data_IF_065458431467
#
_entry.id   IF_065458431467
#
_cell.length_a   1.000
_cell.length_b   1.000
_cell.length_c   1.000
_cell.angle_alpha   90.00
_cell.angle_beta   90.00
_cell.angle_gamma   90.00
#
_symmetry.space_group_name_H-M   'P 1'
#
loop_
_entity.id
_entity.type
_entity.pdbx_description
1 polymer ?
#
# COMPACT_ATOMS: atom_id res chain seq x y z
N UNK A 1 8.87 0.00 -24.85
CA UNK A 1 7.40 -0.63 -24.37
C UNK A 1 6.65 -0.56 -23.52
N UNK A 2 4.82 -0.46 -23.41
CA UNK A 2 4.14 -0.81 -22.44
C UNK A 2 4.53 -2.10 -21.84
N UNK A 3 4.17 -2.11 -20.66
CA UNK A 3 3.80 -3.48 -20.16
C UNK A 3 2.54 -4.13 -20.31
N UNK A 4 2.55 -5.78 -20.50
CA UNK A 4 1.69 -6.43 -21.12
C UNK A 4 0.49 -6.84 -19.70
N UNK A 5 -0.36 -6.19 -19.31
CA UNK A 5 -0.81 -6.56 -18.67
C UNK A 5 -2.23 -7.55 -19.03
N UNK A 6 -2.80 -7.73 -20.47
CA UNK A 6 -3.73 -8.58 -20.38
C UNK A 6 -2.93 -10.26 -20.72
N UNK A 7 -3.73 -10.63 -20.32
CA UNK A 7 -3.21 -12.59 -20.16
C UNK A 7 -2.32 -12.86 -18.92
N UNK A 8 -1.57 -11.71 -18.38
CA UNK A 8 -0.96 -12.17 -17.49
C UNK A 8 -1.96 -12.46 -15.89
N UNK A 9 -0.86 -12.28 -14.95
CA UNK A 9 -1.36 -12.86 -13.40
C UNK A 9 -1.04 -11.86 -12.61
N UNK A 10 -1.87 -11.07 -11.65
CA UNK A 10 -1.41 -10.44 -10.79
C UNK A 10 -1.94 -11.28 -9.08
N UNK A 11 -1.01 -10.77 -8.78
CA UNK A 11 -1.24 -11.17 -6.95
C UNK A 11 -1.53 -9.56 -6.43
N UNK A 12 -2.17 -9.71 -5.33
CA UNK A 12 -2.70 -8.92 -4.94
C UNK A 12 -2.79 -8.80 -3.39
N UNK A 13 -1.78 -8.17 -2.82
CA UNK A 13 -1.75 -8.50 -1.17
C UNK A 13 -3.48 -7.30 -0.52
N UNK A 14 -4.16 -7.53 0.49
CA UNK A 14 -4.81 -6.24 0.76
C UNK A 14 -6.08 -6.31 -0.25
N UNK A 15 -6.88 -7.07 -1.11
CA UNK A 15 -7.53 -7.32 -2.38
C UNK A 15 -8.91 -7.44 -1.28
N UNK A 16 -9.06 -7.35 -0.29
CA UNK A 16 -10.78 -7.12 0.36
C UNK A 16 -11.25 -5.97 -0.23
N UNK A 17 -10.44 -5.00 -0.05
CA UNK A 17 -10.82 -3.62 0.40
C UNK A 17 -10.17 -2.36 -0.49
N UNK A 18 -10.80 -1.18 -0.54
CA UNK A 18 -9.76 -0.14 -0.69
C UNK A 18 -8.92 0.25 -1.86
N UNK A 19 -8.03 0.42 -1.79
CA UNK A 19 -6.88 0.32 -2.98
C UNK A 19 -7.17 -0.98 -4.05
N UNK A 20 -6.43 -2.09 -2.90
CA UNK A 20 -6.25 -2.88 -3.35
C UNK A 20 -7.99 -3.96 -4.30
N UNK A 21 -9.07 -3.73 -3.69
CA UNK A 21 -10.27 -4.39 -4.28
C UNK A 21 -9.91 -3.24 -5.64
N UNK A 22 -10.16 -1.79 -5.52
CA UNK A 22 -10.05 -1.28 -6.49
C UNK A 22 -9.34 -1.30 -7.86
N UNK A 23 -7.96 -1.56 -7.50
CA UNK A 23 -6.78 -2.22 -8.21
C UNK A 23 -6.90 -3.41 -8.79
N UNK A 24 -8.18 -4.51 -8.19
CA UNK A 24 -7.98 -6.16 -8.65
C UNK A 24 -9.56 -5.51 -9.94
N UNK A 25 -9.90 -4.86 -9.85
CA UNK A 25 -11.13 -4.54 -10.51
C UNK A 25 -10.68 -4.28 -11.98
N UNK A 26 -9.46 -2.63 -11.47
CA UNK A 26 -8.48 -2.27 -12.68
C UNK A 26 -8.05 -3.71 -13.68
N UNK A 27 -7.66 -3.97 -13.29
CA UNK A 27 -6.17 -5.22 -13.97
C UNK A 27 -7.45 -6.21 -14.68
N UNK A 28 -8.18 -6.63 -13.74
CA UNK A 28 -9.72 -7.21 -14.45
C UNK A 28 -9.85 -7.07 -16.08
N UNK A 29 -10.35 -5.70 -15.63
CA UNK A 29 -11.12 -5.26 -17.01
C UNK A 29 -10.04 -4.74 -17.99
N UNK A 30 -8.49 -5.33 -17.43
CA UNK A 30 -7.68 -5.04 -18.68
C UNK A 30 -7.02 -6.02 -18.97
N UNK A 31 -7.43 -7.21 -18.67
CA UNK A 31 -7.62 -8.77 -19.25
C UNK A 31 -6.64 -9.73 -18.41
N UNK A 32 -6.58 -9.37 -16.94
CA UNK A 32 -5.33 -9.62 -16.10
C UNK A 32 -6.03 -11.14 -15.10
N UNK A 33 -5.50 -12.01 -15.65
CA UNK A 33 -6.12 -12.67 -14.21
C UNK A 33 -5.22 -12.53 -12.90
N UNK A 34 -6.00 -13.22 -11.59
CA UNK A 34 -6.01 -12.72 -10.30
C UNK A 34 -5.61 -13.37 -9.31
N UNK A 35 -4.71 -13.10 -8.23
CA UNK A 35 -4.32 -13.88 -6.82
C UNK A 35 -4.69 -12.95 -5.87
N UNK A 36 -6.07 -13.21 -5.74
CA UNK A 36 -6.37 -12.17 -4.72
C UNK A 36 -5.80 -12.57 -3.34
N UNK A 37 -5.31 -12.32 -2.20
CA UNK A 37 -4.84 -12.27 -1.37
C UNK A 37 -5.28 -11.87 0.24
N UNK A 38 -5.81 -11.78 1.20
CA UNK A 38 -6.51 -10.91 2.26
C UNK A 38 -6.73 -11.82 3.28
N UNK A 39 -6.69 -11.58 4.75
CA UNK A 39 -8.02 -11.75 5.97
C UNK A 39 -8.89 -12.09 5.86
N UNK A 40 -9.50 -11.00 5.34
CA UNK A 40 -11.23 -10.66 5.11
C UNK A 40 -11.41 -11.93 3.82
N UNK A 41 -11.82 -12.87 4.40
CA UNK A 41 -12.65 -13.48 3.35
C UNK A 41 -13.93 -13.18 2.36
N UNK A 42 -14.75 -12.54 3.45
CA UNK A 42 -16.16 -11.57 2.61
C UNK A 42 -15.39 -11.25 1.72
N UNK A 43 -14.71 -10.06 2.08
CA UNK A 43 -14.86 -8.65 1.11
C UNK A 43 -13.89 -9.55 0.21
N UNK A 44 -12.95 -10.39 0.24
CA UNK A 44 -11.85 -11.30 -0.64
C UNK A 44 -13.15 -11.62 -1.75
N UNK A 45 -14.18 -12.84 -1.28
CA UNK A 45 -14.77 -13.28 -2.24
C UNK A 45 -15.64 -11.84 -2.78
N UNK A 46 -16.40 -10.98 -1.92
CA UNK A 46 -16.81 -9.80 -2.92
C UNK A 46 -15.94 -9.02 -3.90
N UNK A 47 -14.90 -9.06 -3.92
CA UNK A 47 -13.82 -8.41 -4.74
C UNK A 47 -13.56 -9.84 -5.68
N UNK A 48 -13.40 -10.74 -5.60
CA UNK A 48 -13.40 -12.06 -6.26
C UNK A 48 -14.27 -12.03 -7.64
N UNK A 49 -15.84 -12.10 -6.99
CA UNK A 49 -17.36 -11.96 -7.72
C UNK A 49 -16.90 -11.06 -8.73
N UNK A 50 -16.96 -9.58 -8.30
CA UNK A 50 -17.13 -8.79 -9.36
C UNK A 50 -15.45 -8.72 -10.56
N UNK A 51 -14.36 -9.08 -10.23
CA UNK A 51 -13.57 -9.75 -11.10
C UNK A 51 -13.83 -10.63 -12.06
N UNK A 52 -14.27 -11.78 -11.35
CA UNK A 52 -14.50 -13.58 -12.37
C UNK A 52 -16.11 -12.43 -13.35
N UNK A 53 -16.70 -11.40 -13.11
CA UNK A 53 -18.01 -10.66 -13.92
C UNK A 53 -16.86 -10.26 -14.99
N UNK A 54 -15.99 -9.96 -14.85
CA UNK A 54 -15.47 -9.29 -16.24
C UNK A 54 -14.49 -10.60 -16.96
N UNK A 55 -14.58 -11.72 -16.51
CA UNK A 55 -14.02 -12.92 -17.39
C UNK A 55 -12.81 -13.40 -17.50
N UNK A 56 -12.38 -12.54 -16.26
CA UNK A 56 -10.85 -13.40 -16.17
C UNK A 56 -10.52 -14.54 -15.20
N UNK A 57 -9.85 -15.10 -14.60
CA UNK A 57 -9.64 -16.61 -13.84
C UNK A 57 -9.33 -15.67 -12.82
N UNK A 58 -9.61 -15.86 -11.70
CA UNK A 58 -9.62 -15.74 -10.26
C UNK A 58 -9.28 -16.88 -9.33
N UNK A 59 -8.34 -16.58 -8.72
CA UNK A 59 -8.14 -17.78 -7.01
C UNK A 59 -7.98 -16.43 -6.27
N UNK A 60 -8.22 -17.30 -4.92
CA UNK A 60 -8.42 -16.63 -3.75
C UNK A 60 -7.90 -17.15 -2.49
N UNK A 61 -6.67 -16.44 -1.99
CA UNK A 61 -5.91 -16.74 -0.40
C UNK A 61 -6.23 -16.48 0.41
N UNK A 62 -7.04 -16.66 1.44
CA UNK A 62 -7.31 -16.27 2.57
C UNK A 62 -6.14 -16.64 3.02
N UNK A 63 -5.13 -15.32 3.96
CA UNK A 63 -4.16 -15.36 4.52
C UNK A 63 -4.09 -13.93 5.21
N UNK A 64 -3.20 -14.42 6.55
CA UNK A 64 -2.58 -13.19 6.99
C UNK A 64 -1.48 -13.06 6.66
N UNK A 65 -0.76 -11.21 6.29
CA UNK A 65 0.40 -11.47 5.58
C UNK A 65 1.43 -11.54 7.22
N UNK A 66 1.17 -11.70 7.91
CA UNK A 66 1.99 -11.81 9.15
C UNK A 66 2.18 -13.31 9.16
N UNK A 67 1.72 -14.04 8.58
CA UNK A 67 2.11 -15.61 8.36
C UNK A 67 3.12 -16.23 7.78
N UNK A 68 4.27 -16.27 8.51
CA UNK A 68 5.67 -16.64 7.38
C UNK A 68 5.74 -17.59 6.36
N UNK A 69 5.07 -18.51 6.93
CA UNK A 69 4.70 -20.10 6.12
C UNK A 69 3.98 -19.97 5.09
N UNK A 70 2.42 -19.46 5.47
CA UNK A 70 1.81 -19.21 4.41
C UNK A 70 2.53 -18.36 3.24
N UNK A 71 3.26 -17.25 3.67
CA UNK A 71 3.51 -16.42 2.72
C UNK A 71 4.16 -17.15 1.67
N UNK A 72 5.52 -18.14 2.49
CA UNK A 72 6.53 -19.08 1.85
C UNK A 72 5.80 -20.00 1.11
N UNK A 73 4.37 -20.22 0.93
CA UNK A 73 3.92 -21.73 0.18
C UNK A 73 2.70 -21.03 -0.55
N UNK A 74 2.82 -19.61 -0.76
CA UNK A 74 1.46 -18.88 -1.47
C UNK A 74 2.20 -18.72 -3.20
N UNK A 75 3.49 -18.45 -3.39
CA UNK A 75 3.93 -18.51 -4.74
C UNK A 75 3.49 -20.10 -5.55
N UNK A 76 3.66 -21.35 -4.98
CA UNK A 76 3.44 -22.34 -5.64
C UNK A 76 1.79 -22.81 -5.64
N UNK A 77 0.60 -22.18 -4.60
CA UNK A 77 -0.61 -21.98 -4.62
C UNK A 77 -0.99 -21.82 -5.92
N UNK A 78 -0.10 -20.24 -5.91
CA UNK A 78 -0.56 -19.29 -7.14
C UNK A 78 -0.19 -19.86 -8.64
N UNK A 79 0.71 -20.67 -8.53
CA UNK A 79 1.61 -21.06 -10.04
C UNK A 79 0.48 -22.31 -10.14
N UNK A 80 0.17 -22.95 -9.42
CA UNK A 80 -0.97 -24.53 -9.28
C UNK A 80 -2.31 -23.58 -10.26
N UNK A 81 -2.55 -22.71 -9.53
CA UNK A 81 -3.74 -22.22 -10.07
C UNK A 81 -3.99 -21.06 -11.35
N UNK A 82 -2.48 -20.80 -11.53
CA UNK A 82 -2.72 -19.87 -12.98
C UNK A 82 -1.11 -20.35 -13.84
N UNK A 83 -0.61 -20.99 -13.56
CA UNK A 83 0.60 -21.64 -14.09
C UNK A 83 1.63 -20.36 -14.69
N UNK A 84 1.57 -18.75 -14.05
CA UNK A 84 1.92 -17.72 -14.34
C UNK A 84 1.84 -16.78 -13.08
N UNK A 85 3.05 -16.12 -12.58
CA UNK A 85 2.84 -14.61 -12.21
C UNK A 85 3.62 -14.05 -13.11
N UNK A 86 2.94 -12.63 -13.33
CA UNK A 86 3.52 -11.59 -14.25
C UNK A 86 3.73 -10.31 -13.44
N UNK A 87 2.61 -9.87 -12.10
CA UNK A 87 2.54 -8.94 -11.24
C UNK A 87 2.39 -9.10 -10.21
N UNK A 88 3.21 -8.34 -9.05
CA UNK A 88 3.11 -8.81 -7.81
C UNK A 88 2.81 -7.26 -6.90
N UNK A 89 1.67 -6.70 -6.69
CA UNK A 89 1.41 -6.03 -5.50
C UNK A 89 1.26 -6.41 -4.32
N UNK A 90 2.08 -5.62 -3.19
CA UNK A 90 2.33 -5.36 -2.23
C UNK A 90 1.41 -4.04 -1.30
N UNK A 91 0.14 -4.52 -1.47
CA UNK A 91 -0.71 -3.55 -0.86
C UNK A 91 -1.33 -3.47 0.41
N UNK A 92 -1.21 -5.29 1.29
CA UNK A 92 -1.64 -5.22 2.59
C UNK A 92 -1.05 -4.06 3.48
N UNK A 93 -2.16 -3.43 4.58
CA UNK A 93 -0.81 -2.42 5.23
C UNK A 93 -2.11 -1.87 6.23
N UNK A 94 -1.21 -1.49 7.04
CA UNK A 94 -2.59 -1.09 8.59
C UNK A 94 -1.84 0.01 8.92
N UNK A 95 -2.33 0.81 9.80
CA UNK A 95 -2.47 2.29 11.03
C UNK A 95 -1.97 1.76 11.81
N UNK A 96 -1.80 2.58 12.75
CA UNK A 96 -1.45 3.17 14.17
C UNK A 96 -0.83 4.49 14.70
N UNK A 97 -2.14 4.56 15.41
CA UNK A 97 -2.02 6.20 15.61
C UNK A 97 -1.45 6.41 17.04
N UNK A 98 -0.51 6.75 17.62
CA UNK A 98 0.19 7.15 19.03
C UNK A 98 1.42 8.38 18.77
N UNK A 99 1.41 8.81 19.77
CA UNK A 99 3.10 9.62 19.92
C UNK A 99 4.18 8.08 20.26
N UNK A 100 5.32 8.80 20.11
CA UNK A 100 6.45 7.76 20.47
C UNK A 100 6.47 7.01 21.80
N UNK A 101 5.89 7.55 22.67
CA UNK A 101 6.51 7.61 24.38
C UNK A 101 4.63 6.38 24.71
N UNK A 102 3.88 6.46 23.70
CA UNK A 102 2.01 5.83 23.87
C UNK A 102 2.70 4.73 23.23
N UNK A 103 3.30 4.44 21.75
CA UNK A 103 3.12 3.31 21.02
C UNK A 103 3.88 2.34 21.98
N UNK A 104 3.55 0.77 22.45
CA UNK A 104 4.51 0.15 22.22
C UNK A 104 5.26 -0.88 21.20
N UNK A 105 6.10 -1.15 22.25
CA UNK A 105 7.53 -2.17 21.24
C UNK A 105 6.38 -3.04 20.28
N UNK A 106 5.44 -3.86 21.25
CA UNK A 106 4.86 -5.16 20.24
C UNK A 106 3.74 -4.57 18.78
N UNK A 107 3.37 -3.11 19.23
CA UNK A 107 2.40 -2.49 18.52
C UNK A 107 3.51 -1.82 17.41
N UNK A 108 4.36 -1.59 17.54
CA UNK A 108 5.55 -0.83 16.38
C UNK A 108 5.96 -2.43 15.79
N UNK A 109 6.08 -3.31 16.14
CA UNK A 109 6.68 -4.31 15.72
C UNK A 109 5.41 -5.41 14.66
N UNK A 110 4.25 -5.28 15.30
CA UNK A 110 3.19 -5.67 14.47
C UNK A 110 2.88 -5.03 13.38
N UNK A 111 3.31 -3.34 13.27
CA UNK A 111 2.70 -2.84 12.21
C UNK A 111 4.21 -3.01 11.20
N UNK A 112 5.27 -3.15 11.82
CA UNK A 112 6.30 -3.45 10.40
C UNK A 112 6.67 -4.67 9.98
N UNK A 113 6.12 -5.60 10.90
CA UNK A 113 5.48 -7.05 9.95
C UNK A 113 4.56 -6.96 8.96
N UNK A 114 3.47 -6.11 8.94
CA UNK A 114 2.72 -6.13 7.79
C UNK A 114 3.47 -4.85 6.90
N UNK A 115 3.63 -3.95 7.32
CA UNK A 115 3.57 -3.07 6.07
C UNK A 115 5.43 -3.21 5.49
N UNK A 116 5.86 -3.83 6.07
CA UNK A 116 7.24 -3.53 5.60
C UNK A 116 7.94 -5.08 5.40
N UNK A 117 8.23 -6.02 6.42
CA UNK A 117 8.44 -7.37 6.40
C UNK A 117 7.95 -8.00 5.56
N UNK A 118 6.04 -8.26 5.22
CA UNK A 118 5.30 -8.79 4.65
C UNK A 118 6.01 -8.63 3.02
N UNK A 119 5.83 -7.61 2.63
CA UNK A 119 6.04 -6.89 1.16
C UNK A 119 7.86 -7.63 1.03
N UNK A 120 8.42 -7.51 1.94
CA UNK A 120 10.14 -7.97 1.14
C UNK A 120 10.28 -9.38 1.34
N UNK A 121 9.20 -10.20 2.54
CA UNK A 121 9.22 -11.80 2.20
C UNK A 121 8.30 -12.26 0.89
N UNK A 122 7.26 -11.59 0.91
CA UNK A 122 6.63 -11.53 -0.50
C UNK A 122 7.05 -11.40 -2.00
N UNK A 123 7.93 -10.15 -2.09
CA UNK A 123 9.04 -9.99 -3.13
C UNK A 123 9.88 -11.42 -3.46
N UNK A 124 10.67 -11.42 -2.24
CA UNK A 124 11.73 -12.87 -2.15
C UNK A 124 10.66 -13.93 -2.57
N UNK A 125 9.70 -14.38 -2.31
CA UNK A 125 8.80 -15.03 -2.23
C UNK A 125 8.66 -15.42 -4.28
N UNK A 126 8.37 -14.49 -4.48
CA UNK A 126 8.01 -14.47 -6.00
C UNK A 126 9.04 -13.99 -6.94
N UNK A 127 9.92 -13.62 -6.75
CA UNK A 127 11.45 -13.17 -7.46
C UNK A 127 11.35 -14.06 -8.21
N UNK A 128 11.89 -15.41 -8.23
CA UNK A 128 12.16 -16.29 -8.98
C UNK A 128 11.03 -16.50 -10.66
N UNK A 129 10.05 -16.82 -9.75
CA UNK A 129 8.49 -16.97 -10.88
C UNK A 129 8.18 -15.69 -11.68
N UNK A 130 8.62 -14.35 -10.95
CA UNK A 130 9.12 -13.04 -11.71
C UNK A 130 10.12 -13.10 -12.95
N UNK A 131 11.08 -13.78 -12.36
CA UNK A 131 12.18 -13.92 -13.13
C UNK A 131 12.04 -14.55 -14.82
N UNK A 132 11.15 -15.76 -14.16
CA UNK A 132 10.82 -16.41 -15.55
C UNK A 132 9.87 -16.02 -16.54
N UNK A 133 9.78 -14.75 -16.30
CA UNK A 133 8.46 -14.37 -17.26
C UNK A 133 9.10 -13.68 -17.97
N UNK A 134 8.81 -13.33 -19.28
CA UNK A 134 9.37 -12.09 -20.45
C UNK A 134 9.13 -10.65 -20.21
N UNK A 135 8.02 -10.81 -19.12
CA UNK A 135 8.38 -9.09 -18.44
C UNK A 135 7.34 -9.43 -17.36
N UNK A 136 7.86 -8.79 -16.06
CA UNK A 136 7.23 -8.87 -15.06
C UNK A 136 7.60 -7.50 -14.20
N UNK A 137 6.88 -7.10 -13.92
CA UNK A 137 6.33 -6.02 -12.51
C UNK A 137 5.87 -6.43 -11.13
N UNK A 138 6.55 -5.44 -10.26
CA UNK A 138 6.28 -5.22 -8.79
C UNK A 138 5.82 -4.25 -8.59
N UNK A 139 5.02 -3.86 -7.48
CA UNK A 139 4.32 -2.74 -6.87
C UNK A 139 4.09 -2.62 -5.51
N UNK A 140 4.67 -1.59 -5.18
CA UNK A 140 5.14 -1.58 -3.70
C UNK A 140 4.32 -0.28 -3.04
N UNK A 141 3.07 -0.75 -2.55
CA UNK A 141 2.51 0.76 -1.59
C UNK A 141 2.95 0.89 -0.58
N UNK A 142 3.90 2.52 -0.53
CA UNK A 142 4.13 2.94 0.20
C UNK A 142 2.99 4.25 0.95
N UNK A 143 3.51 5.39 0.91
CA UNK A 143 2.46 6.56 1.41
C UNK A 143 3.29 7.61 0.91
N UNK A 144 2.73 9.22 1.14
CA UNK A 144 3.41 10.45 1.58
C UNK A 144 3.66 10.46 2.77
N UNK A 145 3.30 9.51 3.43
CA UNK A 145 4.17 9.13 4.86
C UNK A 145 5.82 8.60 4.69
N UNK A 146 5.67 8.13 3.47
CA UNK A 146 6.57 7.90 3.20
C UNK A 146 7.78 8.95 2.64
N UNK A 147 7.41 9.74 2.21
CA UNK A 147 8.11 11.54 2.15
C UNK A 147 8.14 12.13 3.15
N UNK A 148 7.34 12.36 4.19
CA UNK A 148 6.90 13.36 5.35
C UNK A 148 6.94 12.39 6.98
N UNK A 149 7.14 12.69 7.72
CA UNK A 149 7.00 12.41 8.77
C UNK A 149 5.82 13.38 9.39
N UNK A 150 4.48 12.91 10.04
CA UNK A 150 4.12 14.10 10.59
C UNK A 150 3.84 13.51 12.32
N UNK A 151 3.91 13.86 13.31
CA UNK A 151 3.79 14.04 14.51
C UNK A 151 2.43 13.03 14.61
N UNK A 152 2.66 11.96 15.87
CA UNK A 152 1.57 10.89 15.58
C UNK A 152 2.00 10.02 15.03
N UNK A 153 2.60 9.65 14.29
CA UNK A 153 2.81 8.31 13.16
C UNK A 153 4.13 8.10 12.97
N UNK A 154 4.76 8.30 14.00
CA UNK A 154 6.18 7.42 14.06
C UNK A 154 6.31 6.20 13.59
N UNK A 155 5.73 5.04 13.98
CA UNK A 155 5.73 3.64 13.15
C UNK A 155 4.78 3.64 12.26
N UNK A 156 4.23 4.13 11.26
CA UNK A 156 4.09 3.99 10.08
C UNK A 156 4.50 5.00 9.00
N UNK A 157 5.37 5.84 9.68
CA UNK A 157 6.14 6.90 8.77
C UNK A 157 7.87 5.51 8.96
N UNK A 158 8.08 5.35 9.83
CA UNK A 158 8.80 4.11 9.41
C UNK A 158 8.69 3.41 8.73
N UNK A 159 7.76 2.86 8.65
CA UNK A 159 7.27 1.31 7.59
C UNK A 159 7.43 1.80 6.47
N UNK A 160 6.81 3.12 6.27
CA UNK A 160 6.40 3.44 4.97
C UNK A 160 7.90 3.94 4.02
N UNK A 161 8.87 4.67 5.08
CA UNK A 161 10.03 4.78 4.44
C UNK A 161 11.25 3.64 4.36
N UNK A 162 10.63 2.92 4.81
CA UNK A 162 11.84 1.11 4.93
C UNK A 162 11.04 0.94 3.46
N UNK A 163 10.06 0.41 3.78
CA UNK A 163 9.52 -0.20 2.49
C UNK A 163 9.76 1.11 0.94
N UNK A 164 10.07 2.22 1.25
CA UNK A 164 9.98 3.15 -0.22
C UNK A 164 11.72 2.83 -0.80
N UNK A 165 12.51 2.73 0.68
CA UNK A 165 14.22 2.69 0.77
C UNK A 165 14.51 1.13 0.20
N UNK A 166 13.80 -0.02 0.45
CA UNK A 166 13.86 -1.14 -0.20
C UNK A 166 13.05 -1.58 -1.47
N UNK A 167 12.18 -0.73 -2.11
CA UNK A 167 11.88 -0.51 -3.40
C UNK A 167 12.68 0.22 -4.27
N UNK A 168 13.58 1.33 -3.79
CA UNK A 168 14.53 2.38 -4.72
C UNK A 168 15.75 1.54 -4.29
N UNK A 169 16.60 0.86 -3.35
CA UNK A 169 17.59 -0.08 -4.01
C UNK A 169 17.28 -1.26 -4.86
N UNK A 170 16.15 -2.28 -4.59
CA UNK A 170 15.22 -3.23 -5.63
C UNK A 170 15.27 -3.21 -6.87
N UNK A 171 15.01 -1.57 -6.97
CA UNK A 171 14.78 -1.01 -8.45
C UNK A 171 16.54 -0.53 -9.44
N UNK A 172 17.07 -0.55 -8.51
CA UNK A 172 18.24 -0.70 -9.07
C UNK A 172 19.00 -1.98 -9.32
N UNK A 173 19.12 -2.73 -8.27
CA UNK A 173 19.45 -4.02 -8.24
C UNK A 173 19.02 -4.71 -9.73
N UNK A 174 17.53 -4.55 -9.92
CA UNK A 174 16.66 -5.45 -11.25
C UNK A 174 16.92 -4.25 -12.50
N UNK A 175 18.08 -3.60 -13.11
CA UNK A 175 18.35 -2.72 -14.26
C UNK A 175 19.28 -4.25 -14.70
N UNK A 176 18.56 -4.06 -16.17
CA UNK A 176 18.91 -5.12 -17.35
C UNK A 176 18.29 -6.19 -17.20
N UNK A 177 17.11 -6.67 -15.88
CA UNK A 177 16.23 -7.76 -15.85
C UNK A 177 15.12 -7.43 -16.38
N UNK A 178 14.18 -8.70 -16.83
CA UNK A 178 12.73 -8.58 -17.20
C UNK A 178 12.16 -8.03 -15.75
N UNK A 179 12.33 -7.70 -14.93
CA UNK A 179 11.64 -7.60 -13.51
C UNK A 179 11.50 -5.60 -13.72
N UNK A 180 10.43 -4.64 -13.84
CA UNK A 180 10.64 -3.60 -13.78
C UNK A 180 9.58 -3.36 -11.70
N UNK A 181 9.98 -2.28 -11.32
CA UNK A 181 9.33 -2.33 -10.25
C UNK A 181 8.54 -0.57 -10.24
N UNK A 182 7.52 -0.11 -9.82
CA UNK A 182 7.03 1.05 -8.87
C UNK A 182 6.97 1.08 -7.54
N UNK A 183 7.09 1.93 -6.77
CA UNK A 183 6.72 2.62 -5.87
C UNK A 183 5.72 3.74 -5.64
N UNK A 184 4.62 3.28 -4.92
CA UNK A 184 3.68 4.06 -5.05
C UNK A 184 3.20 5.28 -3.56
N UNK A 185 3.17 6.31 -3.74
CA UNK A 185 3.11 7.32 -2.93
C UNK A 185 1.50 7.52 -2.86
N UNK A 186 0.20 7.29 -2.43
CA UNK A 186 -0.70 7.48 -2.29
C UNK A 186 -0.89 8.84 -1.37
N UNK A 187 -1.28 9.87 -1.47
CA UNK A 187 -2.45 11.35 0.08
C UNK A 187 -3.05 10.55 0.23
N UNK A 188 -4.08 11.54 0.17
CA UNK A 188 -5.59 11.66 1.08
C UNK A 188 -6.30 10.68 0.40
N UNK A 189 -6.42 8.91 0.03
CA UNK A 189 -7.19 8.80 -0.53
C UNK A 189 -8.39 7.85 0.60
N UNK A 190 -9.62 7.92 -0.10
CA UNK A 190 -10.72 7.70 0.85
C UNK A 190 -10.68 5.60 1.00
N UNK A 191 -10.34 5.36 1.88
CA UNK A 191 -10.35 3.68 2.25
C UNK A 191 -10.42 4.01 3.86
N UNK A 192 -10.66 2.60 4.49
CA UNK A 192 -11.14 2.44 5.97
C UNK A 192 -9.82 2.49 6.66
N UNK A 193 -8.57 2.31 6.25
CA UNK A 193 -7.32 2.46 6.81
C UNK A 193 -6.80 3.56 8.05
N UNK A 194 -7.90 4.63 8.04
CA UNK A 194 -7.36 5.23 8.98
C UNK A 194 -8.93 5.05 10.07
N UNK A 195 -10.31 4.77 9.74
CA UNK A 195 -10.98 4.27 10.33
C UNK A 195 -10.80 2.79 11.54
N UNK A 196 -9.87 1.71 10.57
CA UNK A 196 -9.10 0.61 11.33
C UNK A 196 -7.60 1.15 11.72
N UNK A 197 -7.55 2.07 11.72
CA UNK A 197 -6.17 2.40 12.66
C UNK A 197 -5.94 1.86 13.97
N UNK A 198 -5.05 0.66 14.34
CA UNK A 198 -4.92 0.36 16.23
C UNK A 198 -4.56 1.45 17.05
N UNK A 199 -5.27 1.91 18.03
CA UNK A 199 -4.98 2.88 18.63
C UNK A 199 -4.09 2.46 19.81
N UNK A 200 -3.14 3.25 20.26
CA UNK A 200 -2.19 2.94 21.23
C UNK A 200 -2.61 3.05 22.41
N UNK A 201 -1.64 2.63 23.76
CA UNK A 201 -2.46 2.98 24.82
C UNK A 201 -2.37 4.17 25.45
N UNK A 202 -3.58 4.89 26.27
CA UNK A 202 -3.88 6.02 26.88
C UNK A 202 -4.59 7.04 26.09
N UNK A 203 -4.61 6.33 24.57
CA UNK A 203 -5.65 7.61 23.03
C UNK A 203 -7.00 7.07 23.50
N UNK A 204 -7.31 8.29 24.26
CA UNK A 204 -9.42 8.28 24.40
C UNK A 204 -9.98 7.36 22.79
N UNK A 205 -10.30 6.62 22.73
CA UNK A 205 -11.19 6.14 21.81
C UNK A 205 -11.91 7.04 20.92
N UNK A 206 -13.03 7.96 21.75
CA UNK A 206 -13.78 9.27 21.24
C UNK A 206 -13.17 9.87 20.54
N UNK A 207 -12.06 10.75 21.15
CA UNK A 207 -11.10 11.93 20.80
C UNK A 207 -10.28 11.08 19.13
N UNK A 208 -9.99 10.09 19.46
CA UNK A 208 -9.68 9.01 18.52
C UNK A 208 -10.37 9.29 16.93
N UNK A 209 -11.76 8.94 17.15
CA UNK A 209 -12.81 8.59 16.58
C UNK A 209 -12.84 9.95 15.84
N UNK A 210 -13.31 11.50 16.45
CA UNK A 210 -13.27 13.17 16.04
C UNK A 210 -11.90 12.91 15.81
N UNK A 211 -10.81 12.87 15.72
CA UNK A 211 -9.79 13.13 15.07
C UNK A 211 -9.72 12.41 13.58
N UNK A 212 -10.24 11.37 13.64
CA UNK A 212 -10.22 10.46 12.08
C UNK A 212 -11.31 10.95 11.62
N UNK A 213 -12.17 11.28 11.97
CA UNK A 213 -13.47 11.81 11.38
C UNK A 213 -13.05 13.49 10.32
N UNK A 214 -12.37 13.93 10.93
CA UNK A 214 -11.69 15.42 10.79
C UNK A 214 -10.74 15.20 9.24
N UNK A 215 -9.86 14.12 9.86
CA UNK A 215 -9.20 13.28 8.60
C UNK A 215 -9.22 13.20 7.72
N UNK A 216 -10.60 12.40 7.71
CA UNK A 216 -11.45 11.33 6.58
C UNK A 216 -11.80 12.62 5.71
N UNK A 217 -12.09 13.85 6.28
CA UNK A 217 -12.29 15.15 5.92
C UNK A 217 -11.55 15.30 4.72
N UNK A 218 -10.22 15.17 4.79
CA UNK A 218 -9.49 16.19 3.70
C UNK A 218 -9.05 14.75 2.47
N UNK A 219 -9.48 13.54 2.83
CA UNK A 219 -9.50 12.24 1.84
C UNK A 219 -9.90 12.80 0.21
N UNK A 220 -9.49 13.49 -0.60
CA UNK A 220 -10.22 13.59 -1.65
C UNK A 220 -10.03 13.05 -2.63
N UNK A 221 -8.95 11.65 -2.87
CA UNK A 221 -8.91 11.23 -3.90
C UNK A 221 -9.78 9.75 -3.99
N UNK A 222 -10.07 8.96 -4.49
CA UNK A 222 -11.04 7.69 -4.31
C UNK A 222 -10.13 6.68 -4.52
N UNK A 223 -10.66 5.50 -4.09
CA UNK A 223 -10.21 4.23 -4.21
C UNK A 223 -9.68 3.61 -5.64
N UNK A 224 -11.22 4.29 -6.12
CA UNK A 224 -11.18 3.83 -7.99
C UNK A 224 -10.14 4.62 -8.92
N UNK A 225 -9.78 5.54 -8.34
CA UNK A 225 -8.96 7.06 -8.92
C UNK A 225 -7.68 6.17 -8.39
N UNK A 226 -6.98 5.59 -7.14
CA UNK A 226 -6.11 5.21 -7.01
C UNK A 226 -6.03 4.01 -7.79
N UNK A 227 -6.57 2.98 -7.69
CA UNK A 227 -6.40 1.58 -8.72
C UNK A 227 -6.32 1.95 -10.00
N UNK A 228 -7.08 2.96 -10.76
CA UNK A 228 -6.74 3.78 -12.03
C UNK A 228 -5.43 3.91 -12.63
N UNK A 229 -5.34 5.16 -11.51
CA UNK A 229 -3.39 5.36 -11.65
C UNK A 229 -2.47 4.43 -11.33
N UNK A 230 -2.55 3.32 -10.84
CA UNK A 230 -1.73 2.18 -10.88
C UNK A 230 -1.62 1.31 -11.45
N UNK A 231 -2.73 0.96 -11.90
CA UNK A 231 -2.63 -0.04 -13.06
C UNK A 231 -1.87 0.34 -14.35
N UNK A 232 -2.10 2.40 -14.44
CA UNK A 232 -1.89 2.77 -15.42
C UNK A 232 -0.65 3.31 -15.13
N UNK A 233 -0.08 3.18 -13.95
CA UNK A 233 1.70 3.38 -13.67
C UNK A 233 2.22 2.04 -14.45
N UNK A 234 1.73 0.77 -13.71
CA UNK A 234 2.03 -0.42 -14.37
C UNK A 234 2.11 -0.62 -15.57
N UNK A 235 1.07 -0.41 -16.68
CA UNK A 235 1.06 -0.02 -17.76
C UNK A 235 2.14 0.52 -18.85
N UNK A 236 2.46 1.67 -18.00
CA UNK A 236 3.61 2.83 -18.08
C UNK A 236 5.35 2.13 -17.79
N UNK A 237 5.76 1.19 -16.80
CA UNK A 237 6.73 0.92 -16.35
C UNK A 237 7.26 2.01 -15.41
N UNK A 238 5.92 2.76 -14.44
CA UNK A 238 6.53 4.33 -14.09
C UNK A 238 7.20 3.66 -12.91
N UNK A 239 8.72 4.30 -12.77
CA UNK A 239 9.43 4.01 -11.25
C UNK A 239 8.86 4.54 -9.91
N UNK A 240 7.91 5.28 -10.20
CA UNK A 240 7.08 6.01 -9.17
C UNK A 240 5.92 6.65 -9.55
N UNK A 241 4.97 6.95 -8.51
CA UNK A 241 3.69 7.32 -8.34
C UNK A 241 3.22 7.89 -7.49
N UNK A 242 3.22 8.94 -7.63
CA UNK A 242 2.12 10.08 -6.41
C UNK A 242 1.24 10.44 -7.05
N UNK A 243 -0.23 9.21 -5.96
CA UNK A 243 -1.06 9.86 -6.26
C UNK A 243 -2.37 11.11 -5.36
N UNK A 244 -2.71 11.73 -5.94
CA UNK A 244 -3.52 12.45 -5.05
C UNK A 244 -2.58 14.38 -5.94
N UNK A 245 -3.45 15.26 -5.55
CA UNK A 245 -1.99 16.76 -6.03
C UNK A 245 -1.55 16.98 -4.46
N UNK A 246 -2.34 16.83 -3.25
CA UNK A 246 -1.90 16.51 -2.10
C UNK A 246 -0.33 15.74 -1.93
N UNK A 247 -0.06 14.85 -2.55
CA UNK A 247 0.91 13.97 -2.73
C UNK A 247 2.19 14.57 -3.01
N UNK A 248 1.90 15.24 -4.61
CA UNK A 248 2.28 15.64 -5.64
C UNK A 248 3.04 17.55 -4.36
N UNK A 249 2.11 17.98 -4.13
CA UNK A 249 2.44 19.16 -3.15
C UNK A 249 3.00 18.96 -2.04
N UNK A 250 3.32 17.62 -1.39
CA UNK A 250 3.42 17.48 -0.25
C UNK A 250 5.16 17.39 -0.51
N UNK A 251 5.44 16.30 -1.65
CA UNK A 251 6.56 16.22 -2.48
C UNK A 251 7.46 17.00 -2.88
N UNK A 252 6.82 18.39 -2.83
CA UNK A 252 7.56 19.18 -3.87
C UNK A 252 8.07 19.88 -2.67
N UNK A 253 7.25 19.93 -1.77
CA UNK A 253 8.00 21.22 -0.25
C UNK A 253 8.97 20.29 0.10
N UNK A 254 8.57 18.94 0.70
CA UNK A 254 9.75 18.40 1.36
C UNK A 254 11.22 18.24 0.54
N UNK A 255 11.19 18.04 -1.01
CA UNK A 255 12.10 18.40 -1.09
C UNK A 255 12.83 19.89 -1.91
N UNK A 256 12.12 20.80 -1.49
CA UNK A 256 12.74 22.06 -1.13
C UNK A 256 13.30 23.03 0.09
N UNK A 257 12.24 21.93 0.97
CA UNK A 257 12.44 22.21 2.08
C UNK A 257 12.71 21.58 3.42
N UNK A 258 13.72 20.26 3.26
CA UNK A 258 13.76 18.78 3.44
C UNK A 258 13.66 18.74 5.35
N UNK A 259 14.38 20.25 5.88
CA UNK A 259 14.56 20.25 7.38
C UNK A 259 13.72 21.71 8.10
N UNK A 260 12.75 22.13 7.08
CA UNK A 260 11.61 22.70 7.29
C UNK A 260 9.84 22.34 7.31
N UNK A 261 9.91 21.51 6.04
CA UNK A 261 8.67 20.87 5.36
C UNK A 261 8.01 21.16 6.41
N UNK A 262 8.06 20.32 7.58
CA UNK A 262 6.57 20.10 8.55
C UNK A 262 5.86 21.67 8.83
N UNK A 263 6.52 22.34 9.27
CA UNK A 263 5.94 23.69 9.41
C UNK A 263 5.31 24.66 8.57
N UNK A 264 5.75 24.22 7.20
CA UNK A 264 4.99 24.83 6.22
C UNK A 264 3.73 24.37 6.09
N UNK A 265 3.89 22.75 6.07
CA UNK A 265 2.57 22.05 5.84
C UNK A 265 1.69 22.73 6.82
N UNK A 266 1.88 22.00 8.09
CA UNK A 266 1.06 22.62 9.44
C UNK A 266 0.41 23.75 8.90
N UNK A 267 1.22 24.77 8.76
CA UNK A 267 0.67 26.00 8.62
C UNK A 267 0.31 26.34 7.57
N UNK A 268 -0.10 25.34 6.38
CA UNK A 268 -1.18 25.58 5.18
C UNK A 268 -2.67 24.77 5.60
N UNK A 269 -2.99 23.62 6.68
CA UNK A 269 -3.73 23.11 7.17
C UNK A 269 -4.48 23.04 8.26
N UNK A 270 -3.99 24.71 9.11
CA UNK A 270 -4.93 25.06 9.63
C UNK A 270 -4.67 24.01 11.36
N UNK A 271 -6.12 23.63 11.68
CA UNK A 271 -6.44 22.62 13.07
C UNK A 271 -5.82 21.26 12.67
N UNK A 272 -5.23 20.67 11.49
CA UNK A 272 -5.27 19.56 11.36
C UNK A 272 -4.08 19.13 12.12
N UNK A 273 -3.16 19.98 11.90
CA UNK A 273 -1.78 20.00 12.31
C UNK A 273 -1.17 19.69 13.60
N UNK A 274 -2.37 20.56 14.34
CA UNK A 274 -2.79 20.36 16.35
C UNK A 274 -3.86 19.09 16.72
N UNK A 275 -4.90 18.64 15.58
CA UNK A 275 -4.84 17.31 15.61
C UNK A 275 -4.60 16.08 15.58
N UNK A 276 -3.07 16.23 14.44
CA UNK A 276 -2.28 15.27 14.28
C UNK A 276 -1.11 15.27 15.37
N UNK A 277 -0.63 16.39 15.97
CA UNK A 277 -0.20 16.94 17.32
C UNK A 277 -0.60 16.50 18.57
N UNK A 278 -1.03 15.77 18.19
CA UNK A 278 -1.84 15.79 19.82
C UNK A 278 -1.84 16.69 20.96
N UNK A 279 -2.11 17.65 20.22
CA UNK A 279 -2.07 18.73 21.55
C UNK A 279 -3.44 18.91 22.24
N UNK A 280 -2.82 18.09 23.61
CA UNK A 280 -3.67 18.19 25.15
C UNK A 280 -3.23 19.31 25.28
N UNK A 281 -3.86 20.68 25.09
CA UNK A 281 -3.75 21.83 25.67
C UNK A 281 -3.56 21.24 27.63
N UNK A 282 -1.81 21.27 27.86
CA UNK A 282 -1.72 21.77 29.19
C UNK A 282 -2.50 22.57 29.81
#
# INVERSE_FOLDING_TARGET
MAFPIKGGTAVITGAASGIGAALAANLAARGANLALVDRNADGLAATAAKARALGVKVSEHVLDVTDTAALEALPEAVLAAHGRVTILVNNAGVALMGNADQVSMADFEWLMNINFWAPVRLTKAFLYALHREPDAHIVNISSVFGIIAPPGQAPYCASKFAIRGFSESLRHELIGSNVTLTVVHPGGIRTAIADSARLSQGIDPDEARAATAEFNKLLKTSAEDAGEAIATAISKRSPRLLIGGDARMIDRIQRIFPGTYWKRIARGQGNIASTLAGDTKA
#
